data_IF_635102144455
#
_entry.id   IF_635102144455
#
_cell.length_a   1.000
_cell.length_b   1.000
_cell.length_c   1.000
_cell.angle_alpha   90.00
_cell.angle_beta   90.00
_cell.angle_gamma   90.00
#
_symmetry.space_group_name_H-M   'P 1'
#
loop_
_entity.id
_entity.type
_entity.pdbx_description
1 polymer ?
#
# COMPACT_ATOMS: atom_id res chain seq x y z
N UNK A 1 8.05 26.79 -13.99
CA UNK A 1 8.20 27.21 -12.37
C UNK A 1 8.45 25.71 -11.56
N UNK A 2 10.13 25.37 -11.99
CA UNK A 2 10.69 24.15 -11.25
C UNK A 2 10.90 24.13 -9.85
N UNK A 3 10.16 23.22 -8.96
CA UNK A 3 10.46 23.30 -7.58
C UNK A 3 11.89 22.40 -7.50
N UNK A 4 13.33 22.59 -7.21
CA UNK A 4 13.83 22.08 -6.86
C UNK A 4 13.98 21.81 -5.43
N UNK A 5 14.03 20.74 -4.74
CA UNK A 5 14.49 20.43 -3.86
C UNK A 5 15.39 21.05 -3.26
N UNK A 6 16.07 21.95 -2.43
CA UNK A 6 17.31 22.42 -2.51
C UNK A 6 18.11 21.58 -1.33
N UNK A 7 17.94 20.50 -0.67
CA UNK A 7 18.37 19.44 0.17
C UNK A 7 18.05 18.11 0.40
N UNK A 8 18.38 17.47 -0.62
CA UNK A 8 17.84 16.01 -0.76
C UNK A 8 18.88 15.34 0.21
N UNK A 9 18.53 14.37 1.29
CA UNK A 9 19.38 13.70 1.50
C UNK A 9 18.98 11.83 1.48
N UNK A 10 20.00 10.97 0.84
CA UNK A 10 19.58 10.04 0.31
C UNK A 10 20.09 9.28 1.64
N UNK A 11 18.92 8.54 2.29
CA UNK A 11 18.61 7.84 2.94
C UNK A 11 18.86 5.63 1.92
N UNK A 12 20.23 5.17 2.57
CA UNK A 12 20.03 3.92 1.75
C UNK A 12 19.60 2.57 2.63
N UNK A 13 18.32 2.30 1.63
CA UNK A 13 17.61 0.77 2.63
C UNK A 13 18.63 -0.29 2.35
N UNK A 14 19.08 -0.46 3.31
CA UNK A 14 19.93 -1.49 3.55
C UNK A 14 19.55 -3.34 3.41
N UNK A 15 18.97 -3.49 1.74
CA UNK A 15 18.56 -4.26 1.09
C UNK A 15 19.58 -5.91 1.54
N UNK A 16 20.35 -5.65 1.40
CA UNK A 16 21.66 -6.27 1.24
C UNK A 16 22.20 -6.75 2.70
N UNK A 17 21.75 -5.86 3.85
CA UNK A 17 22.32 -6.49 5.30
C UNK A 17 21.22 -7.12 5.89
N UNK A 18 20.41 -7.50 5.33
CA UNK A 18 18.53 -8.33 5.84
C UNK A 18 18.86 -9.58 5.78
N UNK A 19 19.87 -10.12 6.08
CA UNK A 19 20.33 -11.70 5.47
C UNK A 19 19.25 -12.63 5.61
N UNK A 20 18.11 -12.33 6.21
CA UNK A 20 16.91 -12.95 6.44
C UNK A 20 15.92 -12.44 5.30
N UNK A 21 15.92 -11.13 4.64
CA UNK A 21 14.94 -10.84 3.70
C UNK A 21 14.90 -11.73 2.75
N UNK A 22 13.57 -12.67 2.32
CA UNK A 22 13.44 -13.41 1.49
C UNK A 22 13.31 -13.18 0.33
N UNK A 23 13.55 -13.55 -1.09
CA UNK A 23 14.04 -13.23 -2.18
C UNK A 23 12.90 -12.25 -3.17
N UNK A 24 11.77 -12.45 -2.39
CA UNK A 24 10.35 -11.81 -2.83
C UNK A 24 10.43 -10.41 -2.42
N UNK A 25 11.24 -10.24 -1.44
CA UNK A 25 11.08 -8.47 -1.19
C UNK A 25 12.55 -7.36 -1.92
N UNK A 26 13.13 -8.27 -2.03
CA UNK A 26 14.39 -8.14 -3.02
C UNK A 26 14.15 -7.53 -4.45
N UNK A 27 13.12 -8.45 -5.18
CA UNK A 27 12.26 -8.23 -5.89
C UNK A 27 11.48 -7.08 -6.63
N UNK A 28 12.06 -5.91 -6.62
CA UNK A 28 11.23 -4.85 -6.80
C UNK A 28 9.97 -4.82 -7.50
N UNK A 29 9.61 -5.53 -8.55
CA UNK A 29 8.18 -5.56 -9.26
C UNK A 29 7.10 -5.95 -8.31
N UNK A 30 7.60 -6.84 -6.68
CA UNK A 30 6.81 -7.08 -6.07
C UNK A 30 6.07 -6.08 -5.26
N UNK A 31 6.96 -4.86 -5.18
CA UNK A 31 6.62 -3.97 -4.19
C UNK A 31 6.57 -4.21 -2.83
N UNK A 32 7.21 -5.50 -2.27
CA UNK A 32 6.92 -5.83 -1.36
C UNK A 32 8.29 -5.01 -0.22
N UNK A 33 8.73 -4.38 -0.44
CA UNK A 33 9.98 -3.98 0.32
C UNK A 33 9.48 -2.20 0.52
N UNK A 34 8.28 -1.93 -0.17
CA UNK A 34 7.61 -0.11 -0.23
C UNK A 34 6.96 -0.38 1.34
N UNK A 35 6.17 -1.28 1.92
CA UNK A 35 5.40 -0.94 3.65
C UNK A 35 6.69 -0.95 4.53
N UNK A 36 7.90 -1.65 4.06
CA UNK A 36 8.45 -1.67 5.15
C UNK A 36 9.84 -0.46 5.13
N UNK A 37 9.41 0.65 3.93
CA UNK A 37 10.57 1.81 3.98
C UNK A 37 9.23 3.29 4.41
N UNK A 38 8.15 2.82 4.06
CA UNK A 38 7.05 3.55 4.91
C UNK A 38 6.90 3.42 6.11
N UNK A 39 6.57 2.32 6.49
CA UNK A 39 6.97 2.19 7.99
C UNK A 39 8.43 2.08 8.50
N UNK A 40 9.29 2.23 8.51
CA UNK A 40 10.80 3.26 8.52
C UNK A 40 10.95 4.37 8.48
N UNK A 41 10.15 4.93 7.99
CA UNK A 41 10.33 6.54 7.12
C UNK A 41 9.28 7.02 8.14
N UNK A 42 7.95 6.40 8.80
CA UNK A 42 6.98 7.07 9.47
C UNK A 42 7.53 6.84 10.60
N UNK A 43 8.06 5.71 11.51
CA UNK A 43 8.85 5.66 12.57
C UNK A 43 9.81 6.88 12.67
N UNK A 44 10.68 6.96 12.06
CA UNK A 44 11.88 8.58 12.07
C UNK A 44 11.43 9.66 12.02
N UNK A 45 10.11 10.33 11.14
CA UNK A 45 10.16 11.33 10.64
C UNK A 45 8.94 11.82 11.09
N UNK A 46 8.09 10.84 12.15
CA UNK A 46 6.39 10.98 12.74
C UNK A 46 5.57 11.31 11.38
N UNK A 47 5.50 12.56 10.69
CA UNK A 47 4.76 12.81 9.86
C UNK A 47 5.82 12.20 8.01
N UNK A 48 4.78 11.88 7.35
CA UNK A 48 5.69 11.27 5.89
C UNK A 48 4.65 11.83 4.38
N UNK A 49 4.76 12.06 3.22
CA UNK A 49 4.37 11.79 2.17
C UNK A 49 5.52 11.31 1.30
N UNK A 50 4.74 9.94 0.91
CA UNK A 50 5.91 8.95 -0.12
C UNK A 50 4.70 9.38 -1.09
N UNK A 51 6.18 9.04 -2.16
CA UNK A 51 5.85 9.29 -3.55
C UNK A 51 6.53 8.03 -4.60
N UNK A 52 5.76 7.37 -5.57
CA UNK A 52 6.78 6.35 -6.50
C UNK A 52 7.81 7.88 -7.44
N UNK A 53 8.55 6.85 -8.07
CA UNK A 53 9.30 7.77 -8.43
C UNK A 53 8.62 8.38 -10.13
N UNK A 54 7.57 7.64 -10.46
CA UNK A 54 6.38 8.77 -11.40
C UNK A 54 5.80 9.46 -10.92
N UNK A 55 5.66 9.93 -9.61
CA UNK A 55 4.67 10.87 -9.03
C UNK A 55 5.71 11.85 -9.36
N UNK A 56 4.42 13.30 -9.74
CA UNK A 56 5.24 14.78 -10.41
C UNK A 56 4.40 15.49 -9.42
N UNK A 57 4.95 16.10 -8.18
CA UNK A 57 4.07 17.18 -7.43
C UNK A 57 4.08 18.74 -8.68
N UNK A 58 2.50 19.17 -8.38
CA UNK A 58 2.59 20.76 -8.90
C UNK A 58 2.24 21.54 -7.75
N UNK A 59 2.78 21.30 -6.66
CA UNK A 59 2.89 22.22 -5.36
C UNK A 59 3.85 21.50 -5.12
N UNK A 60 5.02 22.49 -4.32
CA UNK A 60 5.52 22.36 -2.85
C UNK A 60 4.78 22.44 -1.73
N UNK A 61 3.48 22.89 -1.08
CA UNK A 61 2.56 23.24 -0.18
C UNK A 61 1.99 21.94 -0.17
N UNK A 62 2.09 21.33 1.14
CA UNK A 62 1.37 19.87 1.50
C UNK A 62 0.93 20.52 3.04
N UNK A 63 0.88 21.58 3.32
CA UNK A 63 -0.01 21.39 4.95
C UNK A 63 -1.10 21.29 4.88
N UNK A 64 -2.09 21.39 4.15
CA UNK A 64 -3.09 20.54 3.76
C UNK A 64 -3.78 19.49 4.57
N UNK A 65 -2.74 19.00 3.35
CA UNK A 65 -2.78 17.14 3.19
C UNK A 65 -2.16 16.75 4.80
N UNK A 66 -0.80 17.25 5.23
CA UNK A 66 -0.09 16.72 6.21
C UNK A 66 -1.18 16.52 7.50
N UNK A 67 -1.98 18.82 8.13
CA UNK A 67 -2.76 18.91 8.87
C UNK A 67 -3.88 17.59 8.98
N UNK A 68 -4.79 17.60 7.44
CA UNK A 68 -5.69 16.80 7.88
C UNK A 68 -5.53 14.90 8.43
N UNK A 69 -4.15 14.81 7.77
CA UNK A 69 -3.47 13.56 8.44
C UNK A 69 -3.32 13.53 9.86
N UNK A 70 -2.77 14.86 10.72
CA UNK A 70 -2.60 14.69 12.20
C UNK A 70 -4.12 13.63 13.03
N UNK A 71 -5.04 14.21 12.28
CA UNK A 71 -6.40 13.48 12.51
C UNK A 71 -6.12 11.59 12.53
N UNK A 72 -6.37 12.00 10.74
CA UNK A 72 -6.85 10.59 10.28
C UNK A 72 -5.91 9.49 10.36
N UNK A 73 -4.28 9.67 10.48
CA UNK A 73 -3.19 8.92 10.53
C UNK A 73 -2.97 8.47 9.11
N UNK A 74 -3.57 8.68 8.24
CA UNK A 74 -3.49 7.50 6.94
C UNK A 74 -4.34 8.24 5.95
N UNK A 75 -3.58 8.58 4.73
CA UNK A 75 -4.12 9.03 3.03
C UNK A 75 -3.87 8.84 2.05
N UNK A 76 -4.76 7.80 1.22
CA UNK A 76 -4.35 7.28 -0.10
C UNK A 76 -5.49 7.57 -0.76
N UNK A 77 -5.06 7.75 -2.05
CA UNK A 77 -6.30 8.25 -3.29
C UNK A 77 -6.87 7.04 -3.56
N UNK A 78 -8.38 6.72 -3.36
CA UNK A 78 -9.26 5.47 -3.82
C UNK A 78 -9.14 5.55 -5.56
N UNK A 79 -9.58 4.84 -6.24
CA UNK A 79 -9.58 4.82 -7.73
C UNK A 79 -11.00 4.11 -8.12
N UNK A 80 -12.31 4.85 -8.09
CA UNK A 80 -13.49 4.84 -8.46
C UNK A 80 -13.26 3.90 -10.28
N UNK A 81 -14.05 2.48 -9.86
CA UNK A 81 -13.78 1.73 -11.22
C UNK A 81 -13.23 1.41 -11.24
N UNK A 82 -12.12 0.99 -10.36
CA UNK A 82 -11.09 -0.35 -10.29
C UNK A 82 -11.40 -1.03 -8.88
N UNK A 83 -12.40 -2.01 -8.79
CA UNK A 83 -12.58 -2.70 -7.89
C UNK A 83 -11.95 -3.60 -7.40
N UNK A 84 -11.32 -3.77 -6.24
CA UNK A 84 -10.39 -4.21 -5.15
C UNK A 84 -10.44 -5.87 -5.74
N UNK A 85 -11.27 -6.57 -5.73
CA UNK A 85 -11.08 -8.09 -6.46
C UNK A 85 -10.70 -8.13 -7.60
N UNK A 86 -10.78 -7.47 -8.66
CA UNK A 86 -9.72 -7.77 -10.15
C UNK A 86 -8.37 -7.39 -9.73
N UNK A 87 -7.89 -6.74 -8.53
CA UNK A 87 -6.85 -6.43 -8.66
C UNK A 87 -6.00 -7.12 -7.51
N UNK A 88 -6.55 -8.21 -6.28
CA UNK A 88 -6.20 -8.55 -5.62
C UNK A 88 -6.08 -10.32 -5.89
N UNK A 89 -5.08 -10.83 -5.93
CA UNK A 89 -4.65 -12.51 -5.94
C UNK A 89 -5.75 -13.22 -4.82
N UNK A 90 -6.51 -14.39 -5.18
CA UNK A 90 -6.97 -14.97 -4.20
C UNK A 90 -5.76 -15.53 -2.81
N UNK A 91 -5.03 -15.65 -3.11
CA UNK A 91 -4.13 -15.78 -2.15
C UNK A 91 -3.68 -15.13 -1.33
N UNK A 92 -3.38 -13.83 -1.16
CA UNK A 92 -3.59 -12.93 -0.39
C UNK A 92 -4.82 -12.21 0.30
N UNK A 93 -5.78 -13.20 -0.50
CA UNK A 93 -7.22 -12.70 0.51
C UNK A 93 -7.51 -13.84 1.40
N UNK A 94 -6.95 -14.99 1.42
CA UNK A 94 -7.33 -16.26 1.86
C UNK A 94 -5.83 -16.06 3.24
N UNK A 95 -4.80 -15.61 2.64
CA UNK A 95 -4.08 -14.73 3.95
C UNK A 95 -4.30 -13.86 5.10
N UNK A 96 -5.96 -12.77 4.45
CA UNK A 96 -6.25 -12.49 5.36
C UNK A 96 -7.53 -13.12 5.95
N UNK A 97 -7.34 -14.46 5.38
CA UNK A 97 -8.73 -15.03 6.05
C UNK A 97 -10.24 -14.46 5.87
N UNK A 98 -9.92 -13.90 4.18
CA UNK A 98 -11.51 -13.45 3.65
C UNK A 98 -11.66 -13.82 2.68
N UNK A 99 -12.90 -13.66 1.80
CA UNK A 99 -13.33 -13.83 0.37
C UNK A 99 -13.76 -13.11 -0.30
N UNK A 100 -13.75 -13.34 -1.95
CA UNK A 100 -13.55 -11.82 -2.99
C UNK A 100 -15.13 -11.10 -2.87
N UNK A 101 -15.67 -12.07 -2.13
CA UNK A 101 -17.24 -11.42 -2.02
C UNK A 101 -17.06 -9.97 -0.64
N UNK A 102 -16.57 -10.62 0.03
CA UNK A 102 -16.80 -9.34 0.99
C UNK A 102 -15.73 -7.97 0.10
N UNK A 103 -15.26 -7.86 -0.50
CA UNK A 103 -14.89 -6.91 -1.31
C UNK A 103 -15.42 -6.45 -3.02
N UNK A 104 -16.57 -6.64 -3.16
CA UNK A 104 -16.88 -6.69 -4.61
C UNK A 104 -17.63 -5.35 -4.84
N UNK A 105 -17.59 -4.50 -3.34
CA UNK A 105 -17.95 -3.03 -3.93
C UNK A 105 -16.61 -2.08 -3.19
N UNK A 106 -15.80 -2.82 -3.48
CA UNK A 106 -14.68 -1.55 -2.61
C UNK A 106 -13.73 -1.69 -3.70
N UNK A 107 -12.98 -0.29 -3.92
CA UNK A 107 -12.40 0.21 -5.10
C UNK A 107 -10.87 0.06 -4.30
N UNK A 108 -9.98 -0.09 -5.55
CA UNK A 108 -8.31 -0.20 -4.93
C UNK A 108 -8.09 1.27 -4.74
N UNK A 109 -7.42 1.62 -4.01
CA UNK A 109 -6.88 2.72 -3.43
C UNK A 109 -5.07 2.69 -4.21
N UNK A 110 -4.41 3.83 -4.61
CA UNK A 110 -2.95 4.45 -4.82
C UNK A 110 -2.19 4.15 -3.69
N UNK A 111 -1.11 2.96 -4.16
CA UNK A 111 0.06 2.24 -2.27
C UNK A 111 1.50 3.70 -3.11
N UNK A 112 1.12 4.68 -4.51
CA UNK A 112 2.06 4.96 -5.05
C UNK A 112 2.37 6.44 -4.63
N UNK A 113 1.25 6.65 -3.99
CA UNK A 113 1.36 8.75 -3.15
C UNK A 113 0.37 8.11 -2.06
N UNK A 114 1.23 8.36 -0.84
CA UNK A 114 0.43 8.03 0.33
C UNK A 114 0.73 9.48 1.51
N UNK A 115 -0.22 9.97 2.52
CA UNK A 115 0.52 10.75 3.25
C UNK A 115 -0.02 9.72 4.84
N UNK A 116 0.95 9.48 5.90
CA UNK A 116 1.36 8.98 6.64
C UNK A 116 1.51 9.54 7.82
N UNK A 117 0.68 9.86 9.20
CA UNK A 117 1.30 10.49 10.47
C UNK A 117 1.23 9.50 11.41
N UNK A 118 2.22 9.20 12.28
CA UNK A 118 2.56 8.37 13.59
C UNK A 118 1.61 8.93 14.57
N UNK A 119 0.17 7.45 14.55
CA UNK A 119 -0.59 7.63 15.34
C UNK A 119 -1.04 6.17 15.40
N UNK A 120 -1.99 6.19 16.53
CA UNK A 120 -2.22 4.18 16.75
C UNK A 120 -2.78 3.75 15.29
N UNK A 121 -3.62 4.75 14.79
CA UNK A 121 -4.60 4.15 13.59
C UNK A 121 -3.19 3.76 12.27
N UNK A 122 -2.49 4.66 12.10
CA UNK A 122 -0.77 4.69 11.35
C UNK A 122 -0.10 3.25 11.64
N UNK A 123 0.05 2.98 12.85
CA UNK A 123 1.21 2.21 13.46
C UNK A 123 -0.03 1.04 12.87
N UNK A 124 -1.65 0.28 12.92
CA UNK A 124 -2.08 -0.46 13.05
C UNK A 124 -2.03 -1.30 11.79
N UNK A 125 -2.41 -0.14 10.78
CA UNK A 125 -2.33 -0.06 8.69
C UNK A 125 -1.11 -0.69 8.53
N UNK A 126 0.28 0.15 9.32
CA UNK A 126 1.68 0.03 8.50
C UNK A 126 1.75 -1.94 8.93
N UNK A 127 1.49 -1.68 10.10
CA UNK A 127 1.78 -3.29 10.86
C UNK A 127 1.52 -4.35 10.42
N UNK A 128 0.02 -4.25 9.59
CA UNK A 128 -0.70 -4.94 9.55
C UNK A 128 0.37 -5.15 7.49
N UNK A 129 0.28 -4.30 6.55
CA UNK A 129 1.12 -4.17 5.75
C UNK A 129 2.63 -4.59 5.44
N UNK A 130 2.70 -4.11 6.46
CA UNK A 130 4.39 -4.86 6.28
C UNK A 130 4.43 -6.20 7.25
N UNK A 131 3.33 -6.99 8.12
CA UNK A 131 3.15 -7.95 7.96
C UNK A 131 3.09 -8.70 6.65
N UNK A 132 2.12 -8.49 5.93
CA UNK A 132 1.67 -9.34 4.81
C UNK A 132 2.85 -9.33 3.48
N UNK A 133 3.85 -7.99 3.72
CA UNK A 133 4.71 -7.84 2.50
C UNK A 133 6.06 -8.63 3.25
N UNK A 134 5.99 -8.88 4.31
CA UNK A 134 7.20 -9.93 4.86
C UNK A 134 6.65 -11.56 4.54
N UNK A 135 5.66 -11.94 4.37
CA UNK A 135 4.83 -13.01 3.91
C UNK A 135 5.22 -13.19 2.38
N UNK A 136 5.55 -14.31 1.91
CA UNK A 136 5.55 -14.14 0.36
C UNK A 136 4.39 -14.70 0.17
N UNK A 137 3.70 -15.87 0.59
CA UNK A 137 2.07 -16.35 1.01
C UNK A 137 1.00 -15.37 0.78
N UNK A 138 1.40 -13.78 1.14
CA UNK A 138 0.12 -12.97 1.67
C UNK A 138 0.46 -12.29 0.37
N UNK A 139 2.17 -11.46 0.44
CA UNK A 139 1.82 -10.54 -0.91
C UNK A 139 2.39 -11.05 -2.51
N UNK A 140 2.64 -12.02 -2.82
CA UNK A 140 3.38 -12.60 -3.79
C UNK A 140 2.70 -14.01 -3.64
N UNK A 141 1.72 -14.46 -3.70
CA UNK A 141 1.31 -16.04 -3.22
C UNK A 141 1.29 -16.93 -4.72
N UNK A 142 1.83 -18.14 -4.61
CA UNK A 142 1.72 -18.17 -5.84
C UNK A 142 0.21 -19.08 -6.75
N UNK A 143 0.08 -18.79 -7.84
CA UNK A 143 -1.17 -18.75 -8.96
C UNK A 143 -1.63 -17.24 -8.69
N UNK A 144 -1.98 -16.25 -9.37
CA UNK A 144 -1.96 -15.28 -9.82
C UNK A 144 -3.53 -15.13 -10.09
N UNK A 145 -3.93 -15.65 -10.17
CA UNK A 145 -5.07 -15.62 -10.97
C UNK A 145 -6.76 -14.88 -10.18
N UNK A 146 -6.91 -13.42 -10.66
CA UNK A 146 -7.47 -13.16 -9.87
C UNK A 146 -9.52 -13.56 -10.39
N UNK A 147 -9.97 -13.20 -9.70
CA UNK A 147 -11.25 -13.49 -10.06
C UNK A 147 -12.29 -12.46 -9.62
N UNK A 148 -12.44 -11.49 -11.49
CA UNK A 148 -13.50 -10.22 -10.70
C UNK A 148 -14.75 -10.90 -11.64
N UNK A 149 -15.59 -10.31 -10.92
CA UNK A 149 -16.80 -10.53 -11.57
C UNK A 149 -17.91 -9.57 -12.29
N UNK A 150 -17.34 -8.55 -12.31
CA UNK A 150 -17.38 -7.15 -12.86
C UNK A 150 -17.19 -6.70 -13.99
N UNK A 151 -16.48 -7.48 -14.45
CA UNK A 151 -15.62 -7.01 -16.06
C UNK A 151 -15.71 -7.71 -16.92
N UNK A 152 -16.24 -8.51 -17.51
CA UNK A 152 -16.54 -9.54 -18.50
C UNK A 152 -15.18 -9.47 -19.54
N UNK A 153 -14.36 -10.77 -18.92
CA UNK A 153 -13.12 -10.88 -19.78
C UNK A 153 -11.94 -9.80 -18.78
N UNK A 154 -12.00 -9.51 -18.07
CA UNK A 154 -10.67 -8.80 -17.53
C UNK A 154 -10.15 -9.73 -16.64
N UNK A 155 -9.22 -9.76 -16.41
CA UNK A 155 -8.00 -10.95 -15.61
C UNK A 155 -7.16 -9.50 -15.48
N UNK A 156 -7.55 -9.00 -14.80
CA UNK A 156 -6.51 -7.77 -14.08
C UNK A 156 -5.55 -8.43 -13.25
N UNK A 157 -4.18 -8.29 -13.41
CA UNK A 157 -2.87 -8.66 -12.73
C UNK A 157 -2.93 -8.27 -10.85
N UNK A 158 -2.87 -9.34 -10.20
CA UNK A 158 -2.58 -8.85 -8.94
C UNK A 158 -1.77 -7.58 -9.00
N UNK A 159 -2.04 -6.46 -7.55
CA UNK A 159 -1.26 -5.27 -7.50
C UNK A 159 -0.30 -5.13 -6.06
N UNK A 160 -0.06 -6.32 -5.71
CA UNK A 160 0.91 -6.72 -4.21
C UNK A 160 0.92 -5.94 -3.36
N UNK A 161 1.33 -4.80 -3.23
CA UNK A 161 1.43 -3.75 -1.75
C UNK A 161 0.30 -2.96 -1.73
N UNK A 162 -0.61 -2.55 -3.29
CA UNK A 162 -1.38 -1.54 -3.68
C UNK A 162 -2.67 -2.83 -3.05
N UNK A 163 -2.80 -3.86 -2.94
CA UNK A 163 -3.75 -4.95 -2.68
C UNK A 163 -4.00 -5.12 -1.43
N UNK A 164 -2.62 -5.50 -0.82
CA UNK A 164 -2.63 -6.03 0.81
C UNK A 164 -2.87 -4.91 1.27
N UNK A 165 -2.79 -3.25 0.96
CA UNK A 165 -3.00 -1.76 1.40
C UNK A 165 -4.16 -1.80 1.48
N UNK A 166 -5.04 -2.24 1.00
CA UNK A 166 -6.46 -1.97 0.68
C UNK A 166 -7.36 -2.47 1.26
N UNK A 167 -6.86 -3.86 1.52
CA UNK A 167 -7.58 -4.71 2.29
C UNK A 167 -7.32 -4.55 3.70
N UNK A 168 -5.87 -4.50 3.97
CA UNK A 168 -5.50 -3.47 5.26
C UNK A 168 -6.84 -2.46 5.77
N UNK A 169 -7.25 -1.40 4.80
CA UNK A 169 -7.60 -0.33 5.10
C UNK A 169 -9.10 -0.91 5.05
N UNK A 170 -9.42 -1.80 4.72
CA UNK A 170 -11.26 -2.45 4.40
C UNK A 170 -11.42 -2.51 6.23
N UNK A 171 -10.74 -3.14 6.46
CA UNK A 171 -11.09 -3.80 7.70
C UNK A 171 -11.33 -2.49 9.15
N UNK A 172 -10.59 -1.75 8.78
CA UNK A 172 -10.78 0.08 9.99
C UNK A 172 -11.42 0.81 8.94
N UNK A 173 -11.76 1.18 7.91
CA UNK A 173 -12.79 2.25 7.31
C UNK A 173 -13.94 1.79 5.92
N UNK A 174 -13.46 0.41 6.14
CA UNK A 174 -15.05 -0.01 5.23
C UNK A 174 -15.73 -0.83 5.51
N UNK A 175 -17.37 -0.49 6.06
CA UNK A 175 -18.52 -0.81 6.19
C UNK A 175 -18.72 -2.24 5.31
N UNK A 176 -18.15 -3.42 6.25
CA UNK A 176 -18.81 -4.43 5.15
C UNK A 176 -19.73 -4.96 4.71
N UNK A 177 -20.52 -4.70 3.86
CA UNK A 177 -21.71 -5.27 3.02
C UNK A 177 -21.89 -6.38 4.03
N UNK A 178 -23.40 -6.90 4.91
CA UNK A 178 -23.22 -8.18 5.25
C UNK A 178 -24.39 -8.94 4.25
#
# INVERSE_FOLDING_TARGET
MSITCQICTIIPFPFAQIEHVAAHIRTLRYFAWKPIVVQDAVHRFGSIIYGDTSIRYKTSNFDRLLLDNLIRGFSCRELPGHYLPCFTSFGTLLWFQETISTFDDIYIAEAGFLAVTDNFLSRLILKTWVTCALDEKCITPLGWTTRCKRIVGSTMIHRYDQSALVVTLSFLFFSKSS
#
